data_IF_411545167276
#
_entry.id   IF_411545167276
#
_cell.length_a   1.000
_cell.length_b   1.000
_cell.length_c   1.000
_cell.angle_alpha   90.00
_cell.angle_beta   90.00
_cell.angle_gamma   90.00
#
_symmetry.space_group_name_H-M   'P 1'
#
loop_
_entity.id
_entity.type
_entity.pdbx_description
1 polymer ?
#
# COMPACT_ATOMS: atom_id res chain seq x y z
N UNK A 1 16.21 -11.98 55.42
CA UNK A 1 17.23 -13.07 54.65
C UNK A 1 15.50 -13.40 54.01
N UNK A 2 14.43 -12.67 53.35
CA UNK A 2 14.44 -12.24 51.61
C UNK A 2 15.05 -13.85 51.03
N UNK A 3 13.39 -13.16 49.86
CA UNK A 3 14.02 -13.88 48.27
C UNK A 3 13.17 -15.54 48.09
N UNK A 4 11.35 -15.92 49.05
CA UNK A 4 11.05 -16.49 48.64
C UNK A 4 9.31 -16.37 47.88
N UNK A 5 9.10 -14.68 47.68
CA UNK A 5 8.64 -14.20 46.77
C UNK A 5 8.23 -13.64 45.56
N UNK A 6 9.98 -14.14 44.91
CA UNK A 6 10.11 -13.42 43.39
C UNK A 6 9.74 -14.31 42.42
N UNK A 7 9.68 -16.06 42.38
CA UNK A 7 9.60 -17.15 41.35
C UNK A 7 8.05 -17.56 40.57
N UNK A 8 7.02 -16.65 41.53
CA UNK A 8 5.71 -16.55 40.83
C UNK A 8 5.27 -15.43 39.91
N UNK A 9 5.80 -14.45 39.86
CA UNK A 9 5.18 -13.12 39.49
C UNK A 9 5.88 -13.19 37.79
N UNK A 10 6.75 -14.56 37.05
CA UNK A 10 6.82 -14.59 36.02
C UNK A 10 6.46 -15.39 35.29
N UNK A 11 5.36 -16.39 35.45
CA UNK A 11 4.74 -17.06 34.52
C UNK A 11 3.24 -16.65 34.02
N UNK A 12 2.98 -15.46 33.91
CA UNK A 12 1.74 -14.85 33.68
C UNK A 12 1.55 -13.75 32.71
N UNK A 13 3.12 -13.57 32.41
CA UNK A 13 3.03 -12.47 31.27
C UNK A 13 2.99 -12.75 29.55
N UNK A 14 2.80 -13.75 29.44
CA UNK A 14 3.77 -14.11 28.16
C UNK A 14 1.99 -14.93 27.38
N UNK A 15 1.25 -15.06 28.47
CA UNK A 15 0.10 -15.73 27.46
C UNK A 15 -1.24 -14.59 27.36
N UNK A 16 -0.86 -13.34 27.20
CA UNK A 16 -2.00 -12.33 26.84
C UNK A 16 -1.36 -11.24 26.05
N UNK A 17 -0.96 -11.80 24.99
CA UNK A 17 -0.90 -11.00 23.59
C UNK A 17 -0.99 -11.51 22.31
N UNK A 18 -2.06 -12.94 22.54
CA UNK A 18 -2.78 -13.22 21.53
C UNK A 18 -3.95 -12.35 21.28
N UNK A 19 -4.25 -12.21 20.03
CA UNK A 19 -5.36 -11.01 19.73
C UNK A 19 -5.58 -10.18 19.76
N UNK A 20 -4.48 -8.99 19.13
CA UNK A 20 -4.90 -7.95 18.31
C UNK A 20 -5.46 -8.01 16.86
N UNK A 21 -6.71 -9.01 16.94
CA UNK A 21 -7.64 -8.48 15.60
C UNK A 21 -7.71 -7.00 15.34
N UNK A 22 -6.49 -6.46 14.35
CA UNK A 22 -6.85 -5.23 14.02
C UNK A 22 -8.24 -4.84 13.14
N UNK A 23 -9.06 -4.85 13.88
CA UNK A 23 -10.63 -4.27 13.25
C UNK A 23 -10.04 -3.08 12.41
N UNK A 24 -9.72 -3.16 11.04
CA UNK A 24 -9.96 -2.26 9.87
C UNK A 24 -11.36 -1.83 9.63
N UNK A 25 -11.52 -0.80 10.48
CA UNK A 25 -13.26 -0.38 10.71
C UNK A 25 -12.86 0.05 8.83
N UNK A 26 -14.15 -0.97 8.09
CA UNK A 26 -14.16 -0.89 6.71
C UNK A 26 -15.57 0.07 6.46
N UNK A 27 -15.74 1.23 6.90
CA UNK A 27 -16.57 2.31 7.02
C UNK A 27 -16.42 3.16 6.56
N UNK A 28 -16.55 3.17 4.80
CA UNK A 28 -17.34 4.13 4.49
C UNK A 28 -17.44 3.56 2.91
N UNK A 29 -18.97 3.33 3.26
CA UNK A 29 -19.85 3.45 1.94
C UNK A 29 -20.13 4.34 1.18
N UNK A 30 -19.07 4.04 0.30
CA UNK A 30 -18.87 5.44 -0.70
C UNK A 30 -18.61 7.14 -0.50
N UNK A 31 -17.94 7.58 -0.07
CA UNK A 31 -17.61 8.47 -0.27
C UNK A 31 -18.18 9.51 -1.58
N UNK A 32 -18.92 9.43 -1.86
CA UNK A 32 -19.54 10.16 -3.50
C UNK A 32 -18.83 10.05 -4.79
N UNK A 33 -18.37 8.46 -5.29
CA UNK A 33 -17.71 7.73 -5.76
C UNK A 33 -16.07 8.14 -5.90
N UNK A 34 -15.84 8.58 -4.97
CA UNK A 34 -14.63 8.52 -5.09
C UNK A 34 -13.65 7.16 -4.22
N UNK A 35 -13.14 6.54 -5.33
CA UNK A 35 -11.85 5.75 -5.03
C UNK A 35 -10.92 6.03 -4.43
N UNK A 36 -10.73 5.96 -2.72
CA UNK A 36 -9.52 6.24 -2.31
C UNK A 36 -8.98 5.40 -1.67
N UNK A 37 -6.97 5.16 -2.38
CA UNK A 37 -6.37 4.48 -1.46
C UNK A 37 -5.58 4.97 -0.33
N UNK A 38 -5.77 4.26 0.58
CA UNK A 38 -5.84 4.96 1.83
C UNK A 38 -4.72 3.68 2.41
N UNK A 39 -3.98 2.95 1.62
CA UNK A 39 -2.80 2.53 2.25
C UNK A 39 -1.43 2.33 0.89
N UNK A 40 -0.07 1.95 0.89
CA UNK A 40 0.82 2.19 0.24
C UNK A 40 0.51 0.34 -0.46
N UNK A 41 0.94 0.25 -1.84
CA UNK A 41 1.01 -0.50 -2.64
C UNK A 41 2.25 -1.50 -2.50
N UNK A 42 2.15 -3.05 -2.58
CA UNK A 42 3.55 -3.54 -2.43
C UNK A 42 4.25 -3.65 -3.65
N UNK A 43 3.36 -3.29 -5.21
CA UNK A 43 4.29 -2.91 -6.47
C UNK A 43 3.65 -2.49 -7.17
N UNK A 44 3.58 -2.27 -8.51
CA UNK A 44 2.87 -1.29 -9.58
C UNK A 44 1.20 -1.92 -9.99
N UNK A 45 1.24 -3.27 -9.25
CA UNK A 45 -0.03 -3.86 -9.61
C UNK A 45 -1.01 -3.07 -8.85
N UNK A 46 -0.63 -2.36 -7.65
CA UNK A 46 -1.93 -1.67 -6.64
C UNK A 46 -1.81 -0.19 -7.44
N UNK A 47 -1.37 0.04 -8.55
CA UNK A 47 -1.45 1.27 -9.13
C UNK A 47 -3.02 1.74 -9.51
N UNK A 48 -2.96 3.35 -9.21
CA UNK A 48 -4.15 3.94 -9.84
C UNK A 48 -3.96 4.37 -10.84
N UNK A 49 -4.88 4.67 -11.75
CA UNK A 49 -4.50 4.89 -13.04
C UNK A 49 -5.05 6.53 -13.51
N UNK A 50 -4.42 7.36 -13.78
CA UNK A 50 -4.47 9.03 -14.00
C UNK A 50 -4.23 9.17 -15.50
N UNK A 51 -4.58 9.99 -16.15
CA UNK A 51 -4.42 10.80 -17.32
C UNK A 51 -5.68 11.76 -17.35
N UNK A 52 -5.21 12.90 -18.83
CA UNK A 52 -6.04 13.29 -18.88
C UNK A 52 -6.32 13.66 -20.66
N UNK A 53 -6.10 12.37 -21.06
CA UNK A 53 -6.42 11.97 -22.74
C UNK A 53 -5.32 11.83 -23.88
N UNK A 54 -3.79 12.30 -23.55
CA UNK A 54 -2.96 12.47 -24.47
C UNK A 54 -1.56 11.36 -23.31
N UNK A 55 -1.69 12.08 -22.50
CA UNK A 55 -1.07 11.29 -20.91
C UNK A 55 -1.53 10.31 -20.06
N UNK A 56 -0.91 9.44 -19.81
CA UNK A 56 -1.19 8.54 -18.41
C UNK A 56 -0.21 8.24 -17.38
N UNK A 57 -1.13 8.10 -16.52
CA UNK A 57 0.46 7.36 -15.28
C UNK A 57 -0.75 6.39 -14.28
N UNK A 58 0.20 5.30 -14.44
CA UNK A 58 0.04 3.95 -13.35
C UNK A 58 0.96 4.84 -12.22
N UNK A 59 0.29 5.21 -11.10
CA UNK A 59 0.75 5.70 -9.92
C UNK A 59 0.74 4.45 -8.66
N UNK A 60 1.32 4.66 -8.09
CA UNK A 60 0.99 4.05 -6.27
C UNK A 60 2.65 4.83 -5.71
N UNK A 61 2.30 4.27 -3.67
CA UNK A 61 3.13 4.75 -3.13
C UNK A 61 3.53 3.28 -2.51
N UNK A 62 4.80 3.11 -2.35
CA UNK A 62 5.39 1.86 -2.29
C UNK A 62 6.10 1.69 -0.59
N UNK A 63 5.58 0.54 0.23
CA UNK A 63 5.70 0.94 1.91
C UNK A 63 6.94 1.77 2.25
N UNK A 64 7.88 1.63 1.71
CA UNK A 64 8.69 3.39 2.14
C UNK A 64 8.41 4.22 2.08
N UNK A 65 7.45 4.57 1.27
CA UNK A 65 6.67 6.24 1.54
C UNK A 65 7.24 6.61 -0.04
N UNK A 66 7.77 6.20 -0.80
CA UNK A 66 8.16 6.75 -2.13
C UNK A 66 6.92 6.52 -2.87
N UNK A 67 6.82 7.95 -4.29
CA UNK A 67 6.25 7.99 -4.94
C UNK A 67 6.54 7.10 -6.08
N UNK A 68 5.94 6.66 -7.02
CA UNK A 68 6.32 6.01 -8.14
C UNK A 68 5.26 5.60 -9.15
N UNK A 69 5.45 6.34 -10.57
CA UNK A 69 4.54 5.89 -11.41
C UNK A 69 5.31 5.27 -12.81
N UNK A 70 4.47 4.66 -13.58
CA UNK A 70 4.62 4.51 -15.09
C UNK A 70 4.41 5.42 -15.84
N UNK A 71 4.75 6.39 -16.61
CA UNK A 71 4.74 7.22 -17.68
C UNK A 71 4.15 6.36 -19.06
N UNK A 72 3.27 7.26 -19.57
CA UNK A 72 2.60 6.59 -20.84
C UNK A 72 2.20 7.95 -21.92
N UNK A 73 2.16 7.60 -22.86
CA UNK A 73 1.73 8.66 -23.75
C UNK A 73 0.73 7.93 -24.93
N UNK A 74 -0.21 8.71 -25.75
CA UNK A 74 -0.89 7.79 -26.69
C UNK A 74 -0.10 7.49 -27.82
N UNK A 75 0.72 8.01 -28.41
CA UNK A 75 1.50 7.79 -29.27
C UNK A 75 2.73 7.06 -29.18
N UNK A 76 3.25 6.26 -28.08
CA UNK A 76 4.27 5.85 -27.45
C UNK A 76 3.56 4.11 -28.11
N UNK A 77 3.89 3.37 -29.35
CA UNK A 77 3.42 2.11 -29.66
C UNK A 77 4.84 1.57 -30.36
N UNK A 78 4.86 0.09 -29.70
CA UNK A 78 5.77 -0.50 -30.18
C UNK A 78 5.28 -0.94 -31.52
N UNK A 79 6.87 -1.57 -32.13
CA UNK A 79 6.55 -2.23 -33.64
C UNK A 79 5.16 -3.26 -33.79
N UNK A 80 4.81 -3.69 -32.48
CA UNK A 80 3.84 -5.34 -32.43
C UNK A 80 3.06 -4.46 -31.69
N UNK A 81 2.41 -3.12 -32.04
CA UNK A 81 1.48 -2.22 -32.20
C UNK A 81 1.01 -2.43 -30.45
N UNK A 82 1.44 -1.80 -29.50
CA UNK A 82 1.23 -1.97 -28.31
C UNK A 82 1.87 -0.90 -27.72
N UNK A 83 0.82 -0.03 -27.32
CA UNK A 83 1.06 0.75 -26.21
C UNK A 83 2.17 0.73 -24.91
N UNK A 84 3.11 1.21 -25.07
CA UNK A 84 4.42 1.28 -24.34
C UNK A 84 4.08 2.20 -23.09
N UNK A 85 4.86 1.26 -21.82
CA UNK A 85 4.85 2.23 -20.47
C UNK A 85 6.49 2.99 -20.47
N UNK A 86 6.83 4.21 -21.01
CA UNK A 86 7.97 5.33 -21.62
C UNK A 86 8.72 5.35 -20.30
N UNK A 87 8.67 4.87 -19.29
CA UNK A 87 10.02 5.16 -18.05
C UNK A 87 8.86 4.53 -16.74
N UNK A 88 9.64 4.08 -15.66
CA UNK A 88 9.22 4.53 -14.02
C UNK A 88 10.03 5.43 -13.66
N UNK A 89 9.79 6.57 -13.05
CA UNK A 89 9.72 7.46 -12.41
C UNK A 89 9.49 7.64 -10.77
N UNK A 90 10.52 7.30 -9.73
CA UNK A 90 10.33 7.50 -8.67
C UNK A 90 10.65 8.89 -7.80
N UNK A 91 10.19 9.59 -6.70
CA UNK A 91 10.19 11.10 -6.25
C UNK A 91 10.56 10.51 -4.67
#
# INVERSE_FOLDING_TARGET
MNNRHRSIRQGIAWLLAATAICTAGATDAMDGGKLAWNSPSQDSRGSMPIGNGEVGANVWVEPNGDLLFYLSKTDAWSENCRLLKLGKVRV
#
